data_IF_256992561579
#
_entry.id   IF_256992561579
#
_cell.length_a   1.000
_cell.length_b   1.000
_cell.length_c   1.000
_cell.angle_alpha   90.00
_cell.angle_beta   90.00
_cell.angle_gamma   90.00
#
_symmetry.space_group_name_H-M   'P 1'
#
loop_
_entity.id
_entity.type
_entity.pdbx_description
1 polymer ?
#
# COMPACT_ATOMS: atom_id res chain seq x y z
N UNK A 1 9.33 -15.03 -29.00
CA UNK A 1 8.13 -15.54 -28.58
C UNK A 1 6.72 -14.66 -28.30
N UNK A 2 5.64 -15.26 -28.41
CA UNK A 2 4.51 -14.09 -28.65
C UNK A 2 4.08 -13.74 -27.73
N UNK A 3 4.27 -12.10 -27.75
CA UNK A 3 3.57 -11.03 -26.42
C UNK A 3 2.11 -12.20 -25.95
N UNK A 4 1.80 -12.75 -26.57
CA UNK A 4 -0.11 -13.69 -26.03
C UNK A 4 0.15 -14.33 -24.66
N UNK A 5 1.87 -14.74 -24.88
CA UNK A 5 2.18 -15.92 -23.95
C UNK A 5 2.61 -15.56 -23.09
N UNK A 6 3.63 -13.69 -22.87
CA UNK A 6 3.89 -12.95 -21.74
C UNK A 6 2.56 -12.39 -21.19
N UNK A 7 1.68 -12.10 -21.76
CA UNK A 7 0.53 -11.33 -21.42
C UNK A 7 -0.31 -12.60 -20.47
N UNK A 8 -0.26 -13.30 -20.52
CA UNK A 8 -1.13 -14.32 -20.59
C UNK A 8 -0.37 -15.54 -19.37
N UNK A 9 1.02 -15.47 -19.33
CA UNK A 9 1.83 -15.98 -18.07
C UNK A 9 1.37 -14.64 -16.86
N UNK A 10 1.73 -12.98 -17.60
CA UNK A 10 1.49 -12.16 -16.58
C UNK A 10 0.09 -11.90 -15.95
N UNK A 11 -0.85 -12.01 -16.43
CA UNK A 11 -2.39 -12.06 -16.05
C UNK A 11 -2.67 -13.42 -15.17
N UNK A 12 -1.74 -14.90 -15.22
CA UNK A 12 -1.76 -16.39 -14.31
C UNK A 12 -0.89 -15.31 -12.58
N UNK A 13 0.19 -14.74 -12.75
CA UNK A 13 0.96 -14.48 -11.61
C UNK A 13 0.23 -13.08 -11.15
N UNK A 14 -0.51 -12.34 -11.91
CA UNK A 14 -1.57 -11.12 -10.76
C UNK A 14 -2.46 -11.75 -10.35
N UNK A 15 -3.03 -12.80 -10.86
CA UNK A 15 -4.27 -13.94 -10.32
C UNK A 15 -3.82 -14.46 -9.12
N UNK A 16 -2.36 -15.03 -9.49
CA UNK A 16 -1.87 -16.04 -7.82
C UNK A 16 -0.77 -15.23 -6.99
N UNK A 17 -0.56 -13.86 -7.55
CA UNK A 17 -0.49 -12.83 -6.09
C UNK A 17 -1.70 -12.76 -5.25
N UNK A 18 -2.50 -11.86 -5.88
CA UNK A 18 -3.87 -11.80 -5.45
C UNK A 18 -4.86 -12.37 -4.63
N UNK A 19 -5.00 -13.86 -5.18
CA UNK A 19 -5.81 -14.31 -4.79
C UNK A 19 -4.88 -15.50 -3.62
N UNK A 20 -3.65 -15.77 -3.99
CA UNK A 20 -2.59 -15.92 -2.33
C UNK A 20 -2.86 -14.94 -1.05
N UNK A 21 -2.87 -14.01 -1.44
CA UNK A 21 -2.82 -12.25 -0.61
C UNK A 21 -4.35 -12.63 0.33
N UNK A 22 -5.65 -12.72 -0.62
CA UNK A 22 -6.62 -13.02 0.26
C UNK A 22 -7.08 -14.50 0.68
N UNK A 23 -6.30 -15.30 0.21
CA UNK A 23 -6.64 -16.46 1.43
C UNK A 23 -5.57 -16.60 2.60
N UNK A 24 -3.92 -16.05 2.30
CA UNK A 24 -3.44 -15.41 3.39
C UNK A 24 -4.29 -14.56 4.78
N UNK A 25 -5.13 -13.61 4.03
CA UNK A 25 -5.51 -12.88 4.51
C UNK A 25 -6.87 -13.18 5.31
N UNK A 26 -7.64 -14.04 4.59
CA UNK A 26 -8.82 -14.58 5.46
C UNK A 26 -8.46 -15.45 6.32
N UNK A 27 -7.09 -16.13 6.14
CA UNK A 27 -6.59 -16.89 7.39
C UNK A 27 -6.03 -16.30 8.68
N UNK A 28 -5.02 -15.07 8.27
CA UNK A 28 -4.75 -14.44 9.53
C UNK A 28 -5.86 -13.36 9.84
N UNK A 29 -6.80 -12.91 9.22
CA UNK A 29 -7.93 -12.58 9.94
C UNK A 29 -8.94 -13.37 11.01
N UNK A 30 -9.04 -15.15 10.54
CA UNK A 30 -9.96 -15.62 11.24
C UNK A 30 -8.61 -15.83 12.82
N UNK A 31 -7.68 -15.61 12.84
CA UNK A 31 -6.83 -15.85 13.46
C UNK A 31 -6.80 -14.59 14.81
N UNK A 32 -7.02 -13.80 13.79
CA UNK A 32 -6.79 -12.03 14.46
C UNK A 32 -8.14 -12.36 15.63
N UNK A 33 -9.32 -12.70 14.74
CA UNK A 33 -10.83 -12.70 15.07
C UNK A 33 -11.16 -13.61 16.83
N UNK A 34 -10.38 -14.10 16.63
CA UNK A 34 -10.14 -14.85 18.09
C UNK A 34 -8.93 -14.55 19.04
N UNK A 35 -8.21 -13.40 18.57
CA UNK A 35 -7.15 -12.93 19.71
C UNK A 35 -7.77 -11.67 20.13
N UNK A 36 -8.63 -10.94 19.27
CA UNK A 36 -8.74 -9.14 19.57
C UNK A 36 -10.12 -9.46 19.70
N UNK A 37 -10.98 -8.41 20.29
CA UNK A 37 -12.60 -7.83 20.68
C UNK A 37 -13.10 -7.43 19.23
N UNK A 38 -13.80 -8.35 19.04
CA UNK A 38 -15.12 -7.35 17.81
C UNK A 38 -14.82 -5.72 18.04
N UNK A 39 -14.91 -4.91 19.14
CA UNK A 39 -14.50 -3.58 18.97
C UNK A 39 -13.21 -3.22 18.22
N UNK A 40 -12.43 -3.97 18.30
CA UNK A 40 -10.86 -3.47 18.06
C UNK A 40 -11.34 -3.67 15.81
N UNK A 41 -11.89 -4.60 15.65
CA UNK A 41 -12.16 -4.63 14.19
C UNK A 41 -13.08 -3.29 13.53
N UNK A 42 -13.57 -2.65 14.71
CA UNK A 42 -14.60 -1.37 14.28
C UNK A 42 -13.85 -0.02 14.30
N UNK A 43 -12.92 -0.04 15.11
CA UNK A 43 -11.82 1.18 14.73
C UNK A 43 -11.44 1.05 13.38
N UNK A 44 -10.47 -0.41 12.92
CA UNK A 44 -9.91 -0.43 12.18
C UNK A 44 -10.70 -0.34 10.62
N UNK A 45 -12.33 -0.59 10.68
CA UNK A 45 -13.20 -0.60 9.84
C UNK A 45 -13.22 1.24 9.56
N UNK A 46 -13.50 2.24 10.60
CA UNK A 46 -13.83 3.39 10.14
C UNK A 46 -12.47 3.88 9.55
N UNK A 47 -11.30 3.32 10.19
CA UNK A 47 -9.91 3.75 9.50
C UNK A 47 -9.59 3.52 7.61
N UNK A 48 -10.30 2.15 7.53
CA UNK A 48 -9.87 1.48 6.04
C UNK A 48 -11.00 2.12 5.16
N UNK A 49 -12.17 3.20 5.72
CA UNK A 49 -13.51 3.26 5.05
C UNK A 49 -12.38 4.65 4.32
N UNK A 50 -12.08 5.32 5.39
CA UNK A 50 -11.19 6.69 5.34
C UNK A 50 -10.02 6.81 4.24
N UNK A 51 -8.88 5.84 5.28
CA UNK A 51 -8.04 5.77 3.90
C UNK A 51 -8.16 5.10 2.78
N UNK A 52 -9.05 4.17 2.19
CA UNK A 52 -9.18 3.92 1.42
C UNK A 52 -9.97 4.79 0.30
N UNK A 53 -10.82 5.91 0.62
CA UNK A 53 -10.78 6.88 -0.05
C UNK A 53 -9.58 7.67 -0.42
N UNK A 54 -8.57 8.01 0.41
CA UNK A 54 -7.33 8.99 0.31
C UNK A 54 -6.33 8.09 -0.69
N UNK A 55 -6.42 6.85 -0.86
CA UNK A 55 -5.53 6.11 -1.05
C UNK A 55 -5.78 6.40 -2.95
N UNK A 56 -7.25 6.09 -3.30
CA UNK A 56 -8.13 6.39 -4.68
C UNK A 56 -7.26 7.85 -4.97
N UNK A 57 -7.61 8.77 -4.17
CA UNK A 57 -7.07 10.09 -4.39
C UNK A 57 -5.16 9.78 -5.03
N UNK A 58 -4.75 9.41 -3.72
CA UNK A 58 -3.57 9.51 -4.29
C UNK A 58 -2.78 8.80 -5.73
N UNK A 59 -3.33 7.50 -5.93
CA UNK A 59 -3.34 6.76 -7.06
C UNK A 59 -3.81 7.36 -8.36
N UNK A 60 -4.68 8.23 -8.46
CA UNK A 60 -5.45 8.78 -9.23
C UNK A 60 -4.47 9.53 -10.50
N UNK A 61 -4.85 8.88 -11.85
CA UNK A 61 -4.09 9.01 -12.87
C UNK A 61 -2.73 9.26 -13.29
N UNK A 62 -1.41 8.94 -11.86
CA UNK A 62 -0.43 8.54 -11.84
C UNK A 62 0.06 7.11 -12.41
N UNK A 63 -0.30 6.58 -12.05
CA UNK A 63 0.04 4.98 -12.45
C UNK A 63 -0.31 4.65 -13.62
N UNK A 64 -1.49 4.91 -14.29
CA UNK A 64 -2.12 5.35 -15.81
C UNK A 64 -1.12 5.86 -16.59
N UNK A 65 -0.32 6.69 -16.44
CA UNK A 65 0.63 7.58 -16.57
C UNK A 65 2.17 6.76 -17.11
N UNK A 66 2.29 6.47 -15.96
CA UNK A 66 3.40 5.46 -16.28
C UNK A 66 3.39 4.06 -17.10
N UNK A 67 2.12 3.80 -17.26
CA UNK A 67 2.04 2.56 -17.36
C UNK A 67 1.81 2.62 -19.30
N UNK A 68 1.14 4.01 -19.47
CA UNK A 68 1.01 4.00 -21.09
C UNK A 68 1.62 4.89 -21.85
N UNK A 69 2.59 6.01 -21.32
CA UNK A 69 3.78 6.36 -21.58
C UNK A 69 4.83 5.63 -21.61
N UNK A 70 4.74 4.62 -22.58
CA UNK A 70 6.28 3.87 -22.94
C UNK A 70 7.52 4.32 -23.06
N UNK A 71 7.71 5.30 -23.32
CA UNK A 71 9.13 6.25 -24.23
C UNK A 71 9.06 7.21 -22.82
N UNK A 72 8.71 7.26 -21.48
CA UNK A 72 9.16 8.40 -20.63
C UNK A 72 10.61 8.07 -20.68
N UNK A 73 11.93 9.24 -20.76
CA UNK A 73 12.75 9.63 -20.44
C UNK A 73 13.29 9.58 -18.94
N UNK A 74 14.41 9.37 -18.48
CA UNK A 74 14.66 9.29 -16.98
C UNK A 74 14.55 10.47 -16.26
N UNK A 75 14.05 11.74 -17.38
CA UNK A 75 13.86 13.14 -16.39
C UNK A 75 11.86 12.95 -16.20
N UNK A 76 10.99 12.70 -17.37
CA UNK A 76 10.01 12.21 -17.02
C UNK A 76 9.45 11.54 -15.79
N UNK A 77 10.35 10.64 -15.92
CA UNK A 77 10.11 9.42 -14.82
C UNK A 77 9.79 10.17 -13.67
N UNK A 78 10.88 11.15 -13.50
CA UNK A 78 11.65 11.67 -11.97
C UNK A 78 10.51 12.55 -11.95
N UNK A 79 10.46 13.19 -12.62
CA UNK A 79 9.02 14.57 -13.02
C UNK A 79 7.69 13.69 -12.08
N UNK A 80 7.12 12.37 -12.49
CA UNK A 80 6.07 11.72 -12.22
C UNK A 80 6.11 11.47 -11.02
N UNK A 81 7.87 10.63 -10.60
CA UNK A 81 7.51 10.54 -9.02
C UNK A 81 7.69 11.65 -7.87
N UNK A 82 8.22 12.95 -8.07
CA UNK A 82 7.77 13.70 -7.80
C UNK A 82 6.85 14.47 -7.33
N UNK A 83 5.77 14.46 -8.34
CA UNK A 83 4.63 15.13 -8.48
C UNK A 83 3.52 13.93 -7.75
N UNK A 84 3.97 12.32 -7.71
CA UNK A 84 3.37 11.61 -6.64
C UNK A 84 3.60 11.52 -5.36
N UNK A 85 5.14 12.15 -4.81
CA UNK A 85 5.76 12.40 -3.62
C UNK A 85 5.00 13.50 -3.47
N UNK A 86 4.58 14.88 -3.69
CA UNK A 86 4.24 15.99 -3.33
C UNK A 86 3.00 15.69 -3.21
N UNK A 87 1.74 14.85 -3.82
CA UNK A 87 0.46 15.11 -3.84
C UNK A 87 0.49 14.02 -2.55
N UNK A 88 1.43 13.04 -2.47
CA UNK A 88 1.17 11.96 -0.98
C UNK A 88 1.43 12.92 0.05
N UNK A 89 2.56 13.79 0.12
CA UNK A 89 2.68 14.92 1.75
C UNK A 89 1.34 15.80 1.31
N UNK A 90 0.77 16.25 0.51
CA UNK A 90 0.05 16.96 0.66
C UNK A 90 -1.21 16.86 1.05
N UNK A 91 -2.12 14.78 1.07
CA UNK A 91 -2.39 14.18 0.82
C UNK A 91 -3.17 13.64 2.57
N UNK A 92 -1.05 13.76 3.00
CA UNK A 92 -0.86 13.77 4.43
C UNK A 92 -1.52 14.47 5.05
N UNK A 93 -0.78 15.53 5.16
CA UNK A 93 -0.96 16.90 5.62
C UNK A 93 -2.36 17.23 6.01
N UNK A 94 -3.37 17.40 4.97
CA UNK A 94 -4.62 16.83 5.21
C UNK A 94 -5.58 16.08 6.18
N UNK A 95 -4.90 15.08 5.64
CA UNK A 95 -5.16 13.66 6.77
C UNK A 95 -4.74 13.93 8.21
N UNK A 96 -3.95 14.41 8.59
CA UNK A 96 -3.28 15.16 9.69
C UNK A 96 -4.27 16.14 10.52
N UNK A 97 -4.05 17.20 9.42
CA UNK A 97 -4.88 18.24 10.47
C UNK A 97 -6.87 18.09 9.97
N UNK A 98 -7.39 16.66 9.11
CA UNK A 98 -8.26 16.36 9.13
C UNK A 98 -8.35 15.56 10.37
N UNK A 99 -8.14 14.50 11.08
CA UNK A 99 -7.56 13.94 12.33
C UNK A 99 -8.99 14.54 13.22
N UNK A 100 -8.55 15.12 13.84
CA UNK A 100 -9.51 15.78 14.68
C UNK A 100 -10.94 15.80 14.71
N UNK A 101 -11.27 16.24 13.59
CA UNK A 101 -12.75 16.49 12.70
C UNK A 101 -13.16 14.94 12.27
N UNK A 102 -12.56 13.82 12.21
CA UNK A 102 -12.29 12.43 12.12
C UNK A 102 -13.23 11.78 13.48
N UNK A 103 -12.16 11.93 13.90
CA UNK A 103 -12.03 11.89 15.41
C UNK A 103 -13.40 11.48 16.22
N UNK A 104 -14.29 13.25 15.96
CA UNK A 104 -15.55 13.73 16.16
C UNK A 104 -16.63 12.96 15.73
N UNK A 105 -16.27 13.01 14.24
CA UNK A 105 -17.83 12.59 13.56
C UNK A 105 -17.78 11.01 13.37
N UNK A 106 -16.69 10.01 14.10
CA UNK A 106 -16.95 8.63 14.43
C UNK A 106 -16.99 8.23 16.26
N UNK A 107 -17.04 9.70 16.90
CA UNK A 107 -16.97 9.71 18.14
C UNK A 107 -16.42 8.57 19.37
N UNK A 108 -14.96 7.95 18.58
CA UNK A 108 -14.15 6.80 19.17
C UNK A 108 -12.63 7.96 19.74
N UNK A 109 -12.62 7.89 20.96
CA UNK A 109 -11.46 8.36 21.72
C UNK A 109 -9.75 7.61 21.22
N UNK A 110 -8.95 8.54 20.80
CA UNK A 110 -7.71 7.88 20.40
C UNK A 110 -7.44 7.89 18.18
N UNK A 111 -8.59 7.78 17.67
CA UNK A 111 -8.75 7.51 16.49
C UNK A 111 -8.01 8.69 15.64
N UNK A 112 -7.83 9.84 16.29
CA UNK A 112 -7.06 11.13 15.64
C UNK A 112 -5.46 9.97 15.59
N UNK A 113 -4.58 9.56 16.47
CA UNK A 113 -4.04 8.99 16.43
C UNK A 113 -3.67 7.97 15.63
N UNK A 114 -4.30 7.33 15.42
CA UNK A 114 -4.95 6.37 13.95
C UNK A 114 -4.46 6.54 13.02
N UNK A 115 -5.74 7.63 12.20
CA UNK A 115 -5.29 8.58 11.39
C UNK A 115 -3.86 9.22 10.94
N UNK A 116 -4.02 9.69 11.63
CA UNK A 116 -2.43 10.01 11.69
C UNK A 116 -1.49 8.97 11.54
N UNK A 117 -0.90 8.07 12.27
CA UNK A 117 -0.34 7.03 11.58
C UNK A 117 -0.13 6.70 10.29
N UNK A 118 -1.64 6.49 10.10
CA UNK A 118 -2.11 5.18 8.78
C UNK A 118 -2.39 6.51 7.64
N UNK A 119 -2.41 7.87 8.00
CA UNK A 119 -1.95 8.77 6.92
C UNK A 119 -0.65 8.60 6.32
N UNK A 120 0.48 8.16 6.98
CA UNK A 120 2.13 8.13 6.49
C UNK A 120 2.10 6.68 5.59
N UNK A 121 1.22 5.98 5.55
CA UNK A 121 1.01 5.13 4.29
C UNK A 121 0.71 6.13 2.95
N UNK A 122 0.31 6.70 2.86
CA UNK A 122 0.70 7.77 1.80
C UNK A 122 1.18 8.11 0.83
N UNK A 123 2.46 8.58 2.09
CA UNK A 123 3.61 8.42 1.37
C UNK A 123 4.51 7.82 0.92
N UNK A 124 4.77 6.14 1.30
CA UNK A 124 4.88 4.93 0.65
C UNK A 124 3.99 4.40 -0.71
N UNK A 125 2.81 4.70 -0.73
CA UNK A 125 2.39 4.83 -2.09
C UNK A 125 2.50 5.65 -2.86
N UNK A 126 3.19 6.96 -2.70
CA UNK A 126 3.02 7.81 -3.65
C UNK A 126 4.82 7.67 -4.23
N UNK A 127 5.66 6.86 -3.15
CA UNK A 127 7.29 6.47 -3.51
C UNK A 127 7.28 5.29 -4.31
N UNK A 128 6.10 4.62 -4.31
CA UNK A 128 5.80 3.25 -4.65
C UNK A 128 5.41 3.38 -6.06
N UNK A 129 4.91 3.91 -6.52
CA UNK A 129 4.05 3.92 -7.91
C UNK A 129 4.97 4.54 -8.94
N UNK A 130 5.75 4.93 -8.95
CA UNK A 130 6.97 4.67 -9.76
C UNK A 130 7.47 3.89 -10.29
N UNK A 131 8.32 2.96 -8.71
CA UNK A 131 8.89 1.72 -9.06
C UNK A 131 7.60 0.76 -9.67
N UNK A 132 6.60 0.26 -9.23
CA UNK A 132 4.89 -0.36 -9.43
C UNK A 132 5.16 -0.70 -10.87
N UNK A 133 4.81 1.03 -11.49
CA UNK A 133 4.46 0.97 -12.88
C UNK A 133 6.02 0.45 -13.63
N UNK A 134 6.86 0.58 -13.22
CA UNK A 134 8.12 0.22 -13.94
C UNK A 134 8.23 -1.27 -13.72
N UNK A 135 7.93 -2.07 -13.20
CA UNK A 135 7.96 -3.19 -13.17
C UNK A 135 6.86 -3.71 -13.85
N UNK A 136 5.41 -3.46 -14.06
CA UNK A 136 4.44 -3.76 -14.49
C UNK A 136 4.79 -3.52 -16.23
N UNK A 137 5.77 -2.48 -16.26
CA UNK A 137 5.59 -2.47 -17.80
C UNK A 137 6.70 -3.07 -18.16
N UNK A 138 7.98 -3.29 -17.28
CA UNK A 138 8.69 -4.70 -17.63
C UNK A 138 7.83 -5.57 -17.31
N UNK A 139 6.95 -6.28 -17.79
CA UNK A 139 6.12 -7.42 -17.54
C UNK A 139 6.19 -7.99 -16.31
N UNK A 140 7.37 -7.54 -15.17
CA UNK A 140 7.72 -8.36 -14.11
C UNK A 140 6.28 -8.74 -13.22
N UNK A 141 5.68 -9.14 -13.44
CA UNK A 141 4.06 -9.80 -12.99
C UNK A 141 4.74 -10.95 -11.79
N UNK A 142 5.44 -11.84 -12.07
CA UNK A 142 5.60 -12.66 -11.02
C UNK A 142 6.78 -12.10 -10.07
N UNK A 143 7.54 -11.20 -9.95
CA UNK A 143 7.84 -10.46 -9.19
C UNK A 143 7.17 -9.45 -8.33
N UNK A 144 6.46 -8.86 -9.00
CA UNK A 144 5.26 -7.90 -7.99
C UNK A 144 4.36 -9.02 -7.06
N UNK A 145 4.04 -10.41 -8.11
CA UNK A 145 3.07 -11.30 -7.17
C UNK A 145 4.28 -11.99 -5.80
N UNK A 146 5.03 -12.37 -6.18
CA UNK A 146 5.84 -12.63 -5.16
C UNK A 146 6.33 -11.69 -4.18
N UNK A 147 6.56 -10.97 -4.52
CA UNK A 147 6.52 -9.49 -3.19
C UNK A 147 5.61 -9.01 -2.62
N UNK A 148 4.11 -9.30 -3.43
CA UNK A 148 2.45 -9.11 -2.34
C UNK A 148 2.39 -10.37 -1.35
N UNK A 149 3.26 -11.82 -2.22
CA UNK A 149 2.98 -12.91 -1.09
C UNK A 149 3.94 -12.73 0.09
N UNK A 150 4.67 -12.16 0.05
CA UNK A 150 6.35 -11.99 0.49
C UNK A 150 5.81 -11.01 1.84
N UNK A 151 5.27 -9.88 1.67
CA UNK A 151 4.94 -8.72 2.30
C UNK A 151 3.08 -9.22 3.08
N UNK A 152 2.53 -9.59 2.58
CA UNK A 152 1.61 -10.16 3.32
C UNK A 152 1.72 -11.38 4.73
N UNK A 153 2.65 -12.11 4.18
CA UNK A 153 2.81 -13.15 5.25
C UNK A 153 3.52 -12.25 6.26
N UNK A 154 4.79 -11.65 6.02
CA UNK A 154 5.41 -10.60 6.97
C UNK A 154 4.72 -9.86 7.76
N UNK A 155 3.75 -8.99 7.40
CA UNK A 155 2.48 -8.43 7.85
C UNK A 155 1.71 -9.06 8.54
N UNK A 156 1.33 -10.24 8.33
CA UNK A 156 0.57 -11.16 8.85
C UNK A 156 1.24 -11.55 10.04
N UNK A 157 2.48 -12.55 10.30
CA UNK A 157 2.95 -12.34 10.78
C UNK A 157 3.32 -11.90 11.89
N UNK A 158 3.44 -10.01 11.91
CA UNK A 158 3.83 -9.12 12.95
C UNK A 158 2.21 -8.80 12.98
N UNK A 159 1.16 -8.60 13.05
CA UNK A 159 -0.05 -8.65 13.98
C UNK A 159 -0.27 -9.50 14.48
N UNK A 160 -0.09 -10.91 13.97
CA UNK A 160 -0.88 -12.11 14.84
C UNK A 160 0.36 -12.12 16.11
N UNK A 161 1.65 -11.52 15.82
CA UNK A 161 2.69 -11.39 17.49
C UNK A 161 2.06 -10.30 18.06
N UNK A 162 1.75 -9.73 17.46
CA UNK A 162 1.02 -8.12 18.73
C UNK A 162 0.05 -8.38 19.02
N UNK A 163 -1.15 -8.95 18.26
CA UNK A 163 -2.32 -9.52 18.43
C UNK A 163 -1.98 -10.39 20.09
N UNK A 164 -0.98 -11.68 20.26
CA UNK A 164 -0.93 -12.22 21.05
C UNK A 164 -0.16 -11.39 22.44
N UNK A 165 0.44 -10.05 22.27
CA UNK A 165 0.68 -9.25 23.26
C UNK A 165 -0.06 -8.29 23.91
N UNK A 166 -1.56 -8.43 22.94
CA UNK A 166 -2.15 -7.80 24.22
C UNK A 166 -2.27 -6.40 23.38
N UNK A 167 -1.68 -5.97 22.04
CA UNK A 167 -2.15 -4.92 21.47
C UNK A 167 -3.21 -3.96 20.99
N UNK A 168 -3.84 -4.77 20.85
CA UNK A 168 -5.52 -4.64 20.65
C UNK A 168 -5.72 -4.04 18.81
N UNK A 169 -6.09 -3.14 18.61
CA UNK A 169 -6.78 -2.44 17.36
C UNK A 169 -5.00 -1.99 16.64
N UNK A 170 -3.87 -1.72 17.41
CA UNK A 170 -3.09 -1.59 17.11
C UNK A 170 -1.94 -2.45 16.32
N UNK A 171 -2.76 -3.73 16.50
CA UNK A 171 -2.15 -4.82 15.88
C UNK A 171 -2.21 -5.09 14.37
N UNK A 172 -3.50 -4.40 13.90
CA UNK A 172 -3.99 -4.58 13.01
C UNK A 172 -3.40 -3.08 11.86
N UNK A 173 -3.42 -1.91 12.66
CA UNK A 173 -2.87 -1.01 11.96
C UNK A 173 -1.42 -1.42 11.72
N UNK A 174 -0.43 -2.08 12.61
CA UNK A 174 0.73 -2.02 12.10
C UNK A 174 1.14 -3.15 11.49
N UNK A 175 0.11 -4.63 11.01
CA UNK A 175 0.07 -5.32 10.54
C UNK A 175 -0.32 -4.54 9.10
N UNK A 176 -0.97 -3.44 8.64
CA UNK A 176 -0.85 -3.11 7.62
C UNK A 176 0.03 -1.75 6.80
N UNK A 177 0.45 -1.30 8.03
CA UNK A 177 1.91 -0.33 7.71
C UNK A 177 3.25 -1.35 7.31
N UNK A 178 3.04 -2.62 8.13
CA UNK A 178 4.45 -3.17 7.59
C UNK A 178 4.32 -4.07 6.30
N UNK A 179 2.83 -4.28 5.98
CA UNK A 179 3.00 -4.71 4.50
C UNK A 179 3.22 -3.55 3.80
N UNK A 180 2.48 -2.19 3.88
CA UNK A 180 3.02 -1.44 3.00
C UNK A 180 4.61 -0.98 2.60
N UNK A 181 4.74 -0.96 3.72
CA UNK A 181 6.41 -0.59 4.00
C UNK A 181 7.07 -1.72 3.49
N UNK A 182 6.89 -2.61 3.68
CA UNK A 182 7.99 -3.79 3.42
C UNK A 182 7.58 -4.38 1.81
N UNK A 183 6.44 -3.51 1.28
CA UNK A 183 6.14 -3.33 -0.41
C UNK A 183 7.03 -2.53 -1.14
N UNK A 184 7.03 -1.11 -0.23
CA UNK A 184 7.61 -0.23 -0.93
C UNK A 184 9.31 -0.19 -0.78
N UNK A 185 9.60 -0.91 -0.03
CA UNK A 185 11.23 -1.56 0.02
C UNK A 185 11.47 -2.75 -0.93
N UNK A 186 10.96 -3.28 -1.08
CA UNK A 186 10.91 -4.79 -1.94
C UNK A 186 10.92 -3.91 -4.16
N UNK A 187 10.13 -3.10 -3.83
CA UNK A 187 9.71 -2.29 -5.38
C UNK A 187 11.22 -1.44 -5.50
N UNK A 188 11.83 -0.49 -4.80
CA UNK A 188 12.59 0.08 -4.71
C UNK A 188 13.98 -1.06 -4.72
N UNK A 189 14.29 -1.90 -4.25
CA UNK A 189 15.24 -3.16 -4.36
C UNK A 189 15.16 -3.72 -5.80
N UNK A 190 13.87 -4.03 -6.03
CA UNK A 190 13.87 -4.80 -7.33
C UNK A 190 14.39 -3.62 -8.50
N UNK A 191 13.52 -2.37 -8.67
CA UNK A 191 14.09 -1.46 -9.48
C UNK A 191 15.12 -1.27 -9.40
N UNK A 192 15.89 -0.90 -8.60
CA UNK A 192 16.80 -0.16 -8.44
C UNK A 192 17.40 0.95 -9.03
N UNK A 193 15.52 1.72 -9.11
CA UNK A 193 15.89 3.17 -9.45
C UNK A 193 15.50 4.24 -8.81
N UNK A 194 16.59 5.07 -8.71
CA UNK A 194 16.68 6.78 -7.85
C UNK A 194 16.16 7.60 -9.08
N UNK A 195 15.23 8.48 -8.39
CA UNK A 195 14.66 9.57 -9.27
C UNK A 195 15.59 10.38 -8.94
N UNK A 196 15.81 11.27 -10.27
CA UNK A 196 16.60 12.05 -10.55
C UNK A 196 16.31 13.68 -9.74
N UNK A 197 16.98 14.43 -9.23
CA UNK A 197 16.58 15.92 -8.97
C UNK A 197 15.93 16.62 -9.86
N UNK A 198 15.93 16.48 -11.21
CA UNK A 198 15.68 17.25 -12.15
C UNK A 198 14.16 16.94 -12.75
N UNK A 199 13.52 18.20 -12.31
CA UNK A 199 12.24 18.12 -13.14
C UNK A 199 11.94 18.78 -13.97
N UNK A 200 11.31 18.43 -15.38
CA UNK A 200 10.76 19.15 -16.65
C UNK A 200 9.58 19.45 -16.98
#
# INVERSE_FOLDING_TARGET
MSIRRELVKGTVWTAVGRYSHYLFQIVVSAILARLLEPSDFGVVSMVLVYTGFVDLLAEFGISATVVQKRYLDRTGLSTVFWLAGFIAVLLTGISILLSPAIEAFFSFDGLRLVVQVMSLNLLLVGLGTVPQGLMQQRLAFKQLAILEIITTILGGMIGILLAFQGWGYWALIIQAISIRLSRGIGLFLYTRWLPLLTIK
#
